data_IF_545435064529
#
_entry.id   IF_545435064529
#
_cell.length_a   1.000
_cell.length_b   1.000
_cell.length_c   1.000
_cell.angle_alpha   90.00
_cell.angle_beta   90.00
_cell.angle_gamma   90.00
#
_symmetry.space_group_name_H-M   'P 1'
#
loop_
_entity.id
_entity.type
_entity.pdbx_description
1 polymer ?
#
# COMPACT_ATOMS: atom_id res chain seq x y z
N UNK A 1 8.39 -23.68 3.90
CA UNK A 1 7.82 -22.46 4.84
C UNK A 1 7.61 -23.24 6.12
N UNK A 2 7.94 -21.82 7.33
CA UNK A 2 7.82 -21.55 8.55
C UNK A 2 6.76 -21.42 9.10
N UNK A 3 5.94 -22.80 9.93
CA UNK A 3 5.04 -23.00 10.62
C UNK A 3 4.83 -22.03 11.48
N UNK A 4 3.87 -21.33 11.79
CA UNK A 4 3.44 -19.75 12.02
C UNK A 4 2.96 -20.78 13.56
N UNK A 5 3.12 -20.24 14.68
CA UNK A 5 2.66 -21.25 15.88
C UNK A 5 1.65 -20.53 16.77
N UNK A 6 1.60 -19.03 16.20
CA UNK A 6 1.07 -17.85 16.94
C UNK A 6 -0.59 -18.05 16.73
N UNK A 7 -1.61 -18.44 18.19
CA UNK A 7 -2.71 -18.07 17.80
C UNK A 7 -3.58 -17.43 17.00
N UNK A 8 -4.04 -18.09 16.46
CA UNK A 8 -5.11 -17.59 15.31
C UNK A 8 -5.71 -16.31 15.79
N UNK A 9 -6.27 -16.00 16.47
CA UNK A 9 -6.57 -15.31 16.92
C UNK A 9 -5.97 -13.90 16.85
N UNK A 10 -5.15 -13.91 17.27
CA UNK A 10 -3.77 -12.81 17.49
C UNK A 10 -3.33 -12.31 16.22
N UNK A 11 -3.10 -13.47 15.47
CA UNK A 11 -3.05 -13.07 13.65
C UNK A 11 -4.38 -12.28 13.32
N UNK A 12 -5.62 -12.92 13.44
CA UNK A 12 -6.95 -11.63 13.15
C UNK A 12 -6.64 -10.41 13.47
N UNK A 13 -6.44 -10.51 14.86
CA UNK A 13 -6.32 -8.93 15.23
C UNK A 13 -5.17 -8.09 14.78
N UNK A 14 -4.42 -8.35 14.24
CA UNK A 14 -3.20 -7.89 13.67
C UNK A 14 -3.79 -7.68 12.05
N UNK A 15 -4.36 -8.80 11.71
CA UNK A 15 -4.49 -8.34 10.10
C UNK A 15 -5.74 -7.52 9.92
N UNK A 16 -6.67 -7.25 11.09
CA UNK A 16 -7.47 -6.44 10.58
C UNK A 16 -6.82 -5.20 11.32
N UNK A 17 -6.13 -4.76 11.77
CA UNK A 17 -5.32 -3.51 12.37
C UNK A 17 -4.50 -3.02 11.48
N UNK A 18 -4.07 -3.81 10.17
CA UNK A 18 -2.86 -3.44 8.97
C UNK A 18 -3.98 -3.01 8.10
N UNK A 19 -5.08 -3.92 8.46
CA UNK A 19 -6.33 -3.93 7.12
C UNK A 19 -6.64 -1.90 7.64
N UNK A 20 -7.28 -1.53 8.55
CA UNK A 20 -7.98 -0.66 9.35
C UNK A 20 -6.28 0.70 8.68
N UNK A 21 -5.24 0.47 8.84
CA UNK A 21 -4.36 1.54 9.23
C UNK A 21 -4.19 1.68 7.24
N UNK A 22 -4.19 0.31 6.59
CA UNK A 22 -4.17 0.33 4.90
C UNK A 22 -5.40 1.77 4.51
N UNK A 23 -6.27 1.82 5.19
CA UNK A 23 -7.29 2.19 4.85
C UNK A 23 -7.35 3.92 4.99
N UNK A 24 -6.89 3.84 6.70
CA UNK A 24 -7.35 4.96 7.03
C UNK A 24 -5.45 5.75 6.70
N UNK A 25 -4.57 5.47 6.72
CA UNK A 25 -3.30 6.13 6.43
C UNK A 25 -2.60 6.17 4.60
N UNK A 26 -3.19 5.25 3.97
CA UNK A 26 -2.21 4.98 2.77
C UNK A 26 -3.58 4.72 1.64
N UNK A 27 -4.56 4.58 1.84
CA UNK A 27 -5.63 4.57 0.73
C UNK A 27 -5.64 6.46 0.45
N UNK A 28 -6.27 7.32 1.85
CA UNK A 28 -5.84 8.95 1.43
C UNK A 28 -4.60 9.45 0.29
N UNK A 29 -3.90 8.04 0.50
CA UNK A 29 -2.57 9.00 0.24
C UNK A 29 -2.06 8.38 -1.83
N UNK A 30 -3.48 7.88 -1.86
CA UNK A 30 -3.45 7.53 -3.45
C UNK A 30 -4.15 8.80 -4.30
N UNK A 31 -4.53 9.04 -5.16
CA UNK A 31 -5.44 10.29 -5.70
C UNK A 31 -6.43 9.27 -6.15
N UNK A 32 -6.42 7.95 -6.66
CA UNK A 32 -7.30 6.76 -7.10
C UNK A 32 -7.15 5.75 -6.44
N UNK A 33 -8.06 4.58 -5.64
CA UNK A 33 -7.25 3.00 -5.28
C UNK A 33 -9.03 2.03 -5.81
N UNK A 34 -8.63 1.27 -6.74
CA UNK A 34 -9.39 0.36 -7.11
C UNK A 34 -9.69 -0.94 -5.46
N UNK A 35 -10.66 -1.78 -5.40
CA UNK A 35 -11.30 -2.40 -4.87
C UNK A 35 -10.06 -3.68 -4.03
N UNK A 36 -10.13 -3.59 -3.13
CA UNK A 36 -9.03 -5.17 -2.69
C UNK A 36 -7.91 -4.54 -2.44
N UNK A 37 -7.31 -3.63 -2.20
CA UNK A 37 -6.36 -3.01 -2.01
C UNK A 37 -5.53 -3.99 -0.86
N UNK A 38 -4.41 -4.41 -1.03
CA UNK A 38 -3.94 -5.51 0.46
C UNK A 38 -2.78 -4.81 0.83
N UNK A 39 -1.77 -4.44 1.69
CA UNK A 39 -0.56 -3.88 1.84
C UNK A 39 -0.04 -4.48 2.97
N UNK A 40 0.94 -5.47 3.05
CA UNK A 40 1.65 -5.38 3.85
C UNK A 40 2.88 -4.24 4.42
N UNK A 41 2.11 -4.49 6.10
CA UNK A 41 3.37 -3.63 6.59
C UNK A 41 3.17 -1.80 6.26
N UNK A 42 2.20 -1.60 6.31
CA UNK A 42 1.72 0.13 5.76
C UNK A 42 2.89 1.00 6.16
N UNK A 43 3.45 0.96 7.52
CA UNK A 43 4.54 2.06 7.98
C UNK A 43 5.65 2.28 7.23
N UNK A 44 5.77 0.92 6.04
CA UNK A 44 6.82 0.78 5.05
C UNK A 44 6.11 1.22 3.72
N UNK A 45 5.30 1.48 3.51
CA UNK A 45 4.89 2.67 2.22
C UNK A 45 4.92 3.78 2.16
N UNK A 46 5.42 4.76 1.19
CA UNK A 46 5.81 6.26 1.27
C UNK A 46 5.34 6.83 -0.48
N UNK A 47 4.46 7.49 -0.43
CA UNK A 47 3.96 8.03 -1.27
C UNK A 47 4.39 9.73 -1.29
N UNK A 48 5.13 10.15 -2.69
CA UNK A 48 5.12 11.56 -2.72
C UNK A 48 4.91 11.78 -4.61
N UNK A 49 4.15 13.04 -3.95
CA UNK A 49 3.60 14.03 -4.96
C UNK A 49 2.54 13.69 -5.39
N UNK A 50 2.15 14.09 -6.65
CA UNK A 50 0.33 13.90 -6.79
C UNK A 50 0.39 12.86 -8.44
N UNK A 51 -1.00 12.76 -8.70
CA UNK A 51 -1.26 11.70 -9.56
C UNK A 51 -1.09 10.49 -9.82
N UNK A 52 -1.27 9.60 -8.23
CA UNK A 52 -0.96 7.65 -7.88
C UNK A 52 -1.91 7.63 -8.13
N UNK A 53 -2.14 6.46 -9.01
CA UNK A 53 -3.74 5.95 -9.22
C UNK A 53 -2.97 4.21 -9.39
N UNK A 54 -3.77 4.05 -8.15
CA UNK A 54 -3.88 2.08 -7.78
C UNK A 54 -4.82 1.49 -8.61
N UNK A 55 -4.70 0.58 -9.51
CA UNK A 55 -5.85 -0.29 -9.65
C UNK A 55 -6.49 -1.73 -8.71
N UNK A 56 -7.33 -2.37 -9.38
CA UNK A 56 -8.10 -3.26 -8.36
C UNK A 56 -7.25 -4.50 -8.24
N UNK A 57 -7.12 -4.81 -6.73
CA UNK A 57 -6.56 -5.97 -6.11
C UNK A 57 -5.09 -5.64 -6.31
N UNK A 58 -4.64 -5.11 -5.91
CA UNK A 58 -3.41 -4.39 -5.51
C UNK A 58 -2.99 -5.15 -4.45
N UNK A 59 -1.76 -5.42 -4.77
CA UNK A 59 -1.09 -5.86 -3.48
C UNK A 59 0.73 -5.35 -3.31
N UNK A 60 0.48 -4.75 -2.43
CA UNK A 60 2.18 -4.19 -1.76
C UNK A 60 2.72 -4.96 -0.61
N UNK A 61 3.33 -5.18 -0.84
CA UNK A 61 4.58 -6.31 0.16
C UNK A 61 6.26 -5.33 0.94
N UNK A 62 6.00 -4.38 1.40
CA UNK A 62 6.56 -4.03 2.52
C UNK A 62 7.34 -4.77 3.66
N UNK A 63 8.49 -4.40 4.20
CA UNK A 63 8.98 -4.84 5.08
C UNK A 63 9.88 -4.00 5.90
N UNK A 64 9.90 -3.91 7.25
CA UNK A 64 11.43 -3.08 7.81
C UNK A 64 12.98 -3.14 6.90
N UNK A 65 12.93 -3.62 6.08
CA UNK A 65 14.31 -4.13 5.45
C UNK A 65 13.84 -3.91 4.18
N UNK A 66 12.31 -3.68 3.42
CA UNK A 66 12.50 -3.65 2.39
C UNK A 66 11.45 -2.84 1.96
N UNK A 67 11.58 -1.09 2.10
CA UNK A 67 10.49 -0.25 1.71
C UNK A 67 9.78 0.17 0.58
N UNK A 68 8.67 0.53 0.39
CA UNK A 68 8.33 0.70 -0.89
C UNK A 68 8.00 2.29 -1.21
N UNK A 69 8.83 3.05 -1.77
CA UNK A 69 8.48 4.54 -2.39
C UNK A 69 8.32 4.55 -3.35
N UNK A 70 6.94 5.28 -3.50
CA UNK A 70 6.77 5.83 -4.95
C UNK A 70 6.75 7.54 -4.75
N UNK A 71 6.88 7.62 -6.24
CA UNK A 71 7.44 9.37 -6.01
C UNK A 71 7.38 9.68 -7.67
N UNK A 72 5.86 10.68 -7.52
CA UNK A 72 6.25 11.42 -8.73
C UNK A 72 6.73 12.99 -8.99
N UNK A 73 7.36 13.46 -9.81
CA UNK A 73 8.05 14.43 -9.83
C UNK A 73 7.14 15.49 -10.52
N UNK A 74 7.03 16.59 -9.66
CA UNK A 74 6.41 17.75 -10.72
C UNK A 74 7.17 18.87 -10.77
N UNK A 75 7.45 19.25 -12.45
CA UNK A 75 8.45 20.33 -12.90
C UNK A 75 7.46 21.28 -13.57
N UNK A 76 6.11 21.77 -12.63
CA UNK A 76 5.63 22.90 -13.65
C UNK A 76 4.78 22.98 -14.84
N UNK A 77 5.63 22.68 -15.85
CA UNK A 77 5.01 22.04 -17.35
C UNK A 77 5.23 21.15 -17.49
N UNK A 78 5.42 19.63 -16.21
CA UNK A 78 5.55 18.33 -16.67
C UNK A 78 5.00 17.81 -15.20
N UNK A 79 3.79 17.02 -15.23
CA UNK A 79 3.53 16.40 -14.02
C UNK A 79 3.92 14.85 -14.21
N UNK A 80 4.65 14.33 -13.25
CA UNK A 80 4.74 12.54 -13.12
C UNK A 80 3.49 12.40 -13.01
N UNK A 81 3.42 10.81 -13.53
CA UNK A 81 1.68 10.24 -13.14
C UNK A 81 2.54 8.88 -13.00
N UNK A 82 1.47 7.84 -12.13
CA UNK A 82 2.04 6.53 -11.66
C UNK A 82 0.55 5.72 -12.10
N UNK A 83 0.58 4.84 -12.88
CA UNK A 83 -0.62 4.17 -13.29
C UNK A 83 0.00 2.92 -12.38
N UNK A 84 -0.79 2.18 -11.21
CA UNK A 84 -0.59 0.67 -10.91
C UNK A 84 -1.60 -0.16 -11.51
N UNK A 85 -1.52 -0.57 -12.98
CA UNK A 85 -2.90 -1.51 -13.13
C UNK A 85 -3.26 -2.89 -12.27
N UNK A 86 -4.51 -3.12 -12.80
CA UNK A 86 -5.34 -4.34 -11.96
C UNK A 86 -4.35 -5.26 -11.58
N UNK A 87 -4.71 -6.60 -10.68
CA UNK A 87 -4.26 -7.50 -10.29
C UNK A 87 -2.50 -7.84 -9.88
N UNK A 88 -2.07 -6.73 -9.45
CA UNK A 88 -0.11 -6.36 -9.45
C UNK A 88 -0.02 -6.56 -7.81
#
# INVERSE_FOLDING_TARGET
>A
MRRDTRPYFIRRLRDSFSKWQVRQFLEPQFDSVGPGLDVAYPQGVELWGANIHAGSHLHLRAAKGNMIRLATWDSGDRVGEIHIGDFV
#
